data_IF_751471190031
#
_entry.id   IF_751471190031
#
_cell.length_a   1.000
_cell.length_b   1.000
_cell.length_c   1.000
_cell.angle_alpha   90.00
_cell.angle_beta   90.00
_cell.angle_gamma   90.00
#
_symmetry.space_group_name_H-M   'P 1'
#
loop_
_entity.id
_entity.type
_entity.pdbx_description
1 polymer ?
#
# COMPACT_ATOMS: atom_id res chain seq x y z
N UNK A 1 5.43 1.15 -2.76
CA UNK A 1 6.65 2.30 -1.95
C UNK A 1 6.44 2.05 -0.48
N UNK A 2 5.09 3.01 -0.04
CA UNK A 2 4.64 2.39 1.37
C UNK A 2 4.98 1.43 2.49
N UNK A 3 4.36 0.54 1.23
CA UNK A 3 4.37 -1.10 2.11
C UNK A 3 5.53 -1.48 2.26
N UNK A 4 6.83 -1.14 1.64
CA UNK A 4 7.99 -1.43 1.63
C UNK A 4 9.04 -0.88 2.44
N UNK A 5 7.85 0.57 3.29
CA UNK A 5 8.89 1.50 4.10
C UNK A 5 8.26 1.39 5.29
N UNK A 6 6.94 1.29 5.52
CA UNK A 6 6.24 1.25 6.51
C UNK A 6 5.63 -0.11 7.21
N UNK A 7 5.82 -1.36 6.28
CA UNK A 7 5.76 -2.63 6.26
C UNK A 7 3.78 -2.53 6.33
N UNK A 8 3.54 -1.85 6.85
CA UNK A 8 1.95 -1.70 6.76
C UNK A 8 1.23 -0.66 6.28
N UNK A 9 0.15 -1.06 5.73
CA UNK A 9 -0.30 0.43 5.02
C UNK A 9 -1.83 0.30 5.09
N UNK A 10 -2.65 1.46 5.25
CA UNK A 10 -3.96 1.28 5.07
C UNK A 10 -4.90 2.06 4.24
N UNK A 11 -5.67 1.22 3.12
CA UNK A 11 -6.03 2.05 2.23
C UNK A 11 -7.86 2.21 2.56
N UNK A 12 -7.95 3.40 2.45
CA UNK A 12 -9.86 3.86 2.84
C UNK A 12 -10.28 4.33 1.56
N UNK A 13 -11.57 4.03 1.18
CA UNK A 13 -12.39 5.12 0.09
C UNK A 13 -13.72 5.11 0.78
N UNK A 14 -14.35 6.17 -0.45
CA UNK A 14 -16.05 6.32 -0.25
C UNK A 14 -16.70 5.85 -1.65
N UNK A 15 -17.90 5.68 -1.39
CA UNK A 15 -18.90 5.51 -2.61
C UNK A 15 -18.00 4.81 -3.72
N UNK A 16 -18.34 5.58 -4.73
CA UNK A 16 -17.74 4.97 -6.01
C UNK A 16 -16.23 4.64 -6.10
N UNK A 17 -15.34 5.04 -5.17
CA UNK A 17 -14.26 4.55 -5.13
C UNK A 17 -13.67 3.23 -4.55
N UNK A 18 -14.58 3.03 -3.60
CA UNK A 18 -13.92 1.91 -2.81
C UNK A 18 -14.02 0.66 -3.94
N UNK A 19 -14.36 0.31 -4.93
CA UNK A 19 -14.24 -0.76 -6.12
C UNK A 19 -12.57 -0.48 -6.29
N UNK A 20 -11.81 0.81 -6.71
CA UNK A 20 -10.51 0.85 -6.70
C UNK A 20 -10.14 0.79 -6.11
N UNK A 21 -10.27 0.76 -4.70
CA UNK A 21 -9.25 0.28 -3.49
C UNK A 21 -9.38 -1.13 -3.07
N UNK A 22 -10.31 -1.84 -3.38
CA UNK A 22 -10.54 -3.33 -3.81
C UNK A 22 -9.85 -3.70 -4.82
N UNK A 23 -9.65 -3.78 -5.79
CA UNK A 23 -8.70 -3.94 -7.18
C UNK A 23 -7.39 -4.11 -6.49
N UNK A 24 -7.17 -2.78 -5.61
CA UNK A 24 -5.41 -2.72 -5.74
C UNK A 24 -5.01 -3.27 -4.48
N UNK A 25 -6.31 -3.73 -3.02
CA UNK A 25 -5.59 -4.49 -2.47
C UNK A 25 -5.52 -5.92 -2.88
N UNK A 26 -6.64 -6.01 -3.76
CA UNK A 26 -6.33 -7.71 -4.99
C UNK A 26 -4.76 -8.15 -5.13
N UNK A 27 -5.12 -6.62 -6.41
CA UNK A 27 -3.79 -6.95 -6.94
C UNK A 27 -2.31 -6.85 -6.41
N UNK A 28 -2.28 -6.18 -5.10
CA UNK A 28 -0.92 -6.32 -4.22
C UNK A 28 -0.96 -7.91 -3.36
N UNK A 29 -2.10 -8.62 -3.11
CA UNK A 29 -2.52 -10.27 -2.69
C UNK A 29 -2.02 -10.88 -3.74
N UNK A 30 -2.49 -10.56 -4.95
CA UNK A 30 -2.39 -12.24 -6.16
C UNK A 30 -0.61 -11.70 -6.41
N UNK A 31 -0.03 -10.41 -6.23
CA UNK A 31 0.95 -10.63 -6.42
C UNK A 31 2.19 -10.92 -5.41
N UNK A 32 1.56 -11.50 -4.61
CA UNK A 32 2.50 -11.61 -3.24
C UNK A 32 2.94 -10.97 -2.66
N UNK A 33 2.85 -9.65 -2.95
CA UNK A 33 3.52 -8.30 -2.68
C UNK A 33 2.91 -7.63 -0.87
N UNK A 34 1.60 -8.32 -0.90
CA UNK A 34 0.52 -7.94 0.55
C UNK A 34 -0.07 -9.13 1.20
N UNK A 35 -0.44 -9.11 2.68
CA UNK A 35 -0.99 -10.46 3.10
C UNK A 35 -2.24 -9.19 3.52
N UNK A 36 -3.60 -9.80 3.88
CA UNK A 36 -5.03 -8.93 4.23
C UNK A 36 -4.18 -9.01 6.05
N UNK A 37 -4.70 -7.35 6.27
CA UNK A 37 -4.69 -7.68 8.36
C UNK A 37 -6.03 -7.64 8.67
N UNK A 38 -7.11 -6.66 8.21
CA UNK A 38 -8.09 -5.90 8.54
C UNK A 38 -9.15 -5.81 7.14
N UNK A 39 -10.22 -5.88 7.15
CA UNK A 39 -10.67 -5.53 6.69
C UNK A 39 -12.17 -4.68 7.23
N UNK A 40 -12.48 -3.40 7.18
CA UNK A 40 -13.40 -2.78 7.72
C UNK A 40 -14.42 -2.32 7.38
N UNK A 41 -15.64 -2.36 6.76
CA UNK A 41 -17.04 -1.22 6.33
C UNK A 41 -17.84 -0.94 7.44
N UNK A 42 -17.68 0.54 7.02
CA UNK A 42 -18.59 1.70 7.89
C UNK A 42 -19.37 2.11 7.20
N UNK A 43 -20.18 3.18 7.72
CA UNK A 43 -20.85 4.33 7.11
C UNK A 43 -20.23 5.94 7.25
N UNK A 44 -20.45 6.84 6.79
CA UNK A 44 -20.13 8.06 7.78
C UNK A 44 -21.25 8.91 6.94
N UNK A 45 -21.00 9.92 8.07
CA UNK A 45 -22.24 10.87 7.61
C UNK A 45 -21.46 12.55 6.96
N UNK A 46 -22.26 13.20 5.62
CA UNK A 46 -21.26 13.21 4.98
C UNK A 46 -22.41 15.02 4.40
N UNK A 47 -21.85 16.02 4.67
CA UNK A 47 -22.86 16.93 4.65
C UNK A 47 -22.85 17.68 3.39
N UNK A 48 -24.07 17.50 2.22
CA UNK A 48 -24.19 18.47 0.65
C UNK A 48 -24.08 19.94 2.04
N UNK A 49 -22.53 21.11 0.88
CA UNK A 49 -22.79 22.01 1.16
C UNK A 49 -24.22 22.38 1.12
N UNK A 50 -24.98 22.44 0.12
CA UNK A 50 -26.28 23.29 -0.98
C UNK A 50 -27.53 23.21 -0.14
N UNK A 51 -27.87 22.01 0.97
CA UNK A 51 -29.14 21.97 1.11
C UNK A 51 -29.84 21.30 2.54
N UNK A 52 -28.40 21.42 3.33
CA UNK A 52 -28.40 21.05 4.83
C UNK A 52 -28.64 19.43 5.03
N UNK A 53 -28.90 18.44 4.13
CA UNK A 53 -29.42 17.03 3.58
C UNK A 53 -27.87 16.35 3.34
N UNK A 54 -27.80 15.75 5.05
CA UNK A 54 -26.82 14.28 5.40
C UNK A 54 -27.21 13.82 4.59
N UNK A 55 -26.18 12.41 3.88
CA UNK A 55 -26.27 11.47 3.52
C UNK A 55 -24.95 10.67 4.43
N UNK A 56 -25.92 9.17 3.98
CA UNK A 56 -24.31 8.50 4.23
C UNK A 56 -23.82 7.84 3.19
N UNK A 57 -22.26 8.06 3.34
CA UNK A 57 -21.37 7.23 2.50
C UNK A 57 -20.72 5.84 3.03
N UNK A 58 -20.70 4.75 2.43
CA UNK A 58 -20.10 3.83 2.66
C UNK A 58 -18.41 3.99 2.87
N UNK A 59 -18.03 3.53 3.99
CA UNK A 59 -16.59 3.44 3.93
C UNK A 59 -15.51 2.20 3.98
N UNK A 60 -14.90 1.73 3.44
CA UNK A 60 -13.92 0.34 3.16
C UNK A 60 -13.00 1.05 4.03
N UNK A 61 -12.17 0.16 4.65
CA UNK A 61 -10.95 0.27 5.26
C UNK A 61 -10.04 -0.76 5.24
N UNK A 62 -9.14 -0.79 4.38
CA UNK A 62 -8.50 -2.24 4.25
C UNK A 62 -7.14 -1.81 5.01
N UNK A 63 -6.49 -3.08 5.82
CA UNK A 63 -4.90 -3.03 6.61
C UNK A 63 -4.48 -3.82 5.62
N UNK A 64 -3.12 -4.13 5.02
CA UNK A 64 -2.45 -4.69 4.30
C UNK A 64 -0.73 -4.62 5.42
N UNK A 65 -0.30 -5.86 5.37
CA UNK A 65 1.15 -5.99 5.91
C UNK A 65 1.80 -6.64 4.94
N UNK A 66 2.96 -6.09 5.04
CA UNK A 66 4.61 -6.71 3.71
C UNK A 66 4.24 -8.00 3.71
N UNK A 67 4.16 -8.91 2.73
CA UNK A 67 4.55 -10.23 2.38
C UNK A 67 5.96 -10.63 2.64
N UNK A 68 5.99 -11.58 3.79
CA UNK A 68 7.63 -12.48 3.65
C UNK A 68 8.43 -12.21 2.62
N UNK A 69 7.66 -13.14 1.19
CA UNK A 69 7.93 -13.20 0.08
C UNK A 69 9.03 -11.74 -0.35
N UNK A 70 8.71 -10.23 -0.16
CA UNK A 70 9.64 -9.29 -0.45
C UNK A 70 10.81 -8.98 -0.25
N UNK A 71 11.21 -9.80 1.21
CA UNK A 71 12.41 -9.80 1.64
C UNK A 71 13.49 -10.59 1.08
N UNK A 72 12.96 -11.32 0.53
CA UNK A 72 14.24 -12.53 -0.28
C UNK A 72 14.49 -11.16 -1.78
N UNK A 73 13.85 -10.75 -2.55
CA UNK A 73 14.11 -9.70 -3.49
C UNK A 73 14.99 -8.27 -3.56
N UNK A 74 15.09 -8.04 -2.29
CA UNK A 74 15.79 -6.99 -2.06
C UNK A 74 17.13 -7.11 -2.01
N UNK A 75 17.48 -8.13 -1.19
CA UNK A 75 19.13 -8.09 -0.63
C UNK A 75 19.76 -8.78 -1.87
N UNK A 76 19.43 -9.41 -3.25
CA UNK A 76 19.70 -9.14 -4.74
C UNK A 76 20.44 -7.82 -5.20
N UNK A 77 20.04 -6.69 -4.51
CA UNK A 77 20.12 -5.71 -5.53
C UNK A 77 20.74 -4.54 -4.59
N UNK A 78 21.49 -4.81 -3.36
CA UNK A 78 22.29 -3.87 -2.54
C UNK A 78 23.32 -4.35 -2.13
N UNK A 79 24.76 -4.52 -2.44
CA UNK A 79 25.81 -4.30 -1.87
C UNK A 79 26.60 -4.53 -3.24
N UNK A 80 28.20 -4.65 -3.30
CA UNK A 80 28.63 -2.81 -3.79
C UNK A 80 29.44 -2.85 -5.20
N UNK A 81 29.78 -2.09 -6.20
CA UNK A 81 30.60 -1.58 -7.05
C UNK A 81 31.64 -0.87 -6.39
N UNK A 82 32.61 -1.44 -5.25
CA UNK A 82 34.04 -1.13 -5.06
C UNK A 82 34.59 -0.73 -6.02
N UNK A 83 34.69 0.46 -6.55
CA UNK A 83 36.38 0.91 -7.57
C UNK A 83 37.28 0.86 -7.28
N UNK A 84 38.24 0.16 -6.17
CA UNK A 84 39.61 0.19 -6.37
C UNK A 84 40.39 -0.11 -7.42
N UNK A 85 40.53 1.48 -7.75
CA UNK A 85 41.95 1.94 -8.60
C UNK A 85 42.97 2.41 -7.68
N UNK A 86 43.74 1.40 -7.27
CA UNK A 86 45.66 1.58 -7.02
C UNK A 86 45.96 1.34 -8.12
N UNK A 87 46.75 1.70 -9.21
CA UNK A 87 47.95 1.14 -9.92
C UNK A 87 48.75 2.51 -9.87
N UNK A 88 50.18 2.34 -9.18
CA UNK A 88 51.40 2.95 -9.51
C UNK A 88 52.25 2.72 -10.26
N UNK A 89 52.73 2.82 -11.29
CA UNK A 89 54.33 2.61 -11.84
C UNK A 89 54.37 2.32 -13.08
N UNK A 90 54.50 2.99 -14.25
CA UNK A 90 55.40 2.63 -15.00
C UNK A 90 56.32 4.07 -15.52
#
# INVERSE_FOLDING_TARGET
RYIKQYNDIELTALGMAIPTVVTIAEALKRDGLASNKEVKISTVNSKKDDEGRFFQKAKIQIVLGKAEKLEKAVVATTAPKETSDTDMKA
#
